data_IF_011279838599
#
_entry.id   IF_011279838599
#
_cell.length_a   1.000
_cell.length_b   1.000
_cell.length_c   1.000
_cell.angle_alpha   90.00
_cell.angle_beta   90.00
_cell.angle_gamma   90.00
#
_symmetry.space_group_name_H-M   'P 1'
#
loop_
_entity.id
_entity.type
_entity.pdbx_description
1 polymer ?
#
# COMPACT_ATOMS: atom_id res chain seq x y z
N UNK A 1 -65.04 -31.75 -36.74
CA UNK A 1 -65.21 -31.43 -35.32
C UNK A 1 -63.83 -31.10 -34.47
N UNK A 2 -62.99 -31.08 -35.39
CA UNK A 2 -61.78 -31.32 -34.39
C UNK A 2 -60.59 -29.76 -34.86
N UNK A 3 -60.80 -28.67 -35.69
CA UNK A 3 -59.69 -28.12 -35.71
C UNK A 3 -60.07 -27.18 -34.70
N UNK A 4 -61.07 -26.83 -33.62
CA UNK A 4 -60.99 -25.76 -32.86
C UNK A 4 -60.39 -25.98 -31.37
N UNK A 5 -59.64 -26.71 -31.43
CA UNK A 5 -58.95 -27.65 -30.02
C UNK A 5 -57.40 -26.71 -30.35
N UNK A 6 -57.12 -26.85 -31.58
CA UNK A 6 -55.39 -27.05 -31.82
C UNK A 6 -55.01 -25.58 -31.95
N UNK A 7 -56.38 -24.54 -31.62
CA UNK A 7 -55.87 -22.86 -31.86
C UNK A 7 -55.73 -22.40 -30.28
N UNK A 8 -55.80 -23.05 -29.02
CA UNK A 8 -55.85 -22.67 -28.00
C UNK A 8 -55.07 -22.99 -26.97
N UNK A 9 -54.43 -23.90 -27.92
CA UNK A 9 -52.84 -24.41 -27.13
C UNK A 9 -51.84 -23.60 -27.85
N UNK A 10 -51.90 -22.96 -28.90
CA UNK A 10 -50.68 -22.49 -29.34
C UNK A 10 -50.48 -20.99 -28.79
N UNK A 11 -51.49 -20.69 -28.56
CA UNK A 11 -51.73 -18.90 -27.41
C UNK A 11 -50.99 -18.87 -26.10
N UNK A 12 -51.56 -20.59 -25.19
CA UNK A 12 -51.38 -20.69 -24.42
C UNK A 12 -49.73 -20.95 -24.00
N UNK A 13 -49.10 -21.23 -25.21
CA UNK A 13 -47.69 -21.74 -24.87
C UNK A 13 -47.03 -20.42 -25.43
N UNK A 14 -47.34 -20.03 -26.06
CA UNK A 14 -46.65 -18.23 -26.63
C UNK A 14 -46.91 -17.38 -25.19
N UNK A 15 -48.11 -17.28 -24.77
CA UNK A 15 -47.88 -16.62 -23.10
C UNK A 15 -46.93 -16.96 -22.04
N UNK A 16 -46.63 -18.65 -21.76
CA UNK A 16 -45.87 -19.25 -21.48
C UNK A 16 -44.74 -19.10 -21.13
N UNK A 17 -44.39 -18.58 -22.28
CA UNK A 17 -42.89 -18.71 -23.58
C UNK A 17 -42.51 -17.18 -22.54
N UNK A 18 -43.01 -16.44 -23.16
CA UNK A 18 -44.04 -14.67 -22.92
C UNK A 18 -43.06 -14.32 -21.54
N UNK A 19 -43.93 -15.30 -20.18
CA UNK A 19 -43.65 -15.18 -19.71
C UNK A 19 -42.19 -15.37 -18.50
N UNK A 20 -41.39 -16.83 -19.20
CA UNK A 20 -40.39 -17.24 -18.57
C UNK A 20 -39.22 -16.87 -19.43
N UNK A 21 -39.23 -15.80 -20.76
CA UNK A 21 -38.58 -14.85 -21.09
C UNK A 21 -38.56 -13.42 -20.23
N UNK A 22 -39.79 -12.99 -20.33
CA UNK A 22 -39.56 -11.87 -18.96
C UNK A 22 -38.91 -11.99 -17.93
N UNK A 23 -39.30 -13.13 -17.14
CA UNK A 23 -38.52 -13.46 -16.21
C UNK A 23 -36.62 -13.32 -16.29
N UNK A 24 -36.42 -14.09 -17.15
CA UNK A 24 -35.22 -14.01 -16.90
C UNK A 24 -34.67 -12.86 -17.77
N UNK A 25 -35.07 -12.25 -18.46
CA UNK A 25 -35.16 -10.90 -18.89
C UNK A 25 -34.65 -9.99 -17.50
N UNK A 26 -35.58 -9.68 -16.78
CA UNK A 26 -35.79 -9.43 -15.72
C UNK A 26 -34.42 -9.66 -14.45
N UNK A 27 -33.98 -10.50 -14.73
CA UNK A 27 -33.03 -11.51 -14.24
C UNK A 27 -31.63 -11.11 -14.68
N UNK A 28 -32.12 -10.75 -15.69
CA UNK A 28 -30.40 -10.27 -16.35
C UNK A 28 -30.34 -8.99 -16.11
N UNK A 29 -31.40 -8.07 -15.98
CA UNK A 29 -31.35 -7.08 -16.06
C UNK A 29 -30.84 -6.52 -14.24
N UNK A 30 -31.37 -7.29 -13.54
CA UNK A 30 -31.02 -7.09 -12.01
C UNK A 30 -29.72 -7.28 -11.97
N UNK A 31 -28.83 -8.38 -12.82
CA UNK A 31 -27.35 -8.96 -12.40
C UNK A 31 -26.33 -7.63 -13.03
N UNK A 32 -26.57 -7.19 -14.41
CA UNK A 32 -26.24 -6.21 -14.81
C UNK A 32 -26.11 -5.15 -13.34
N UNK A 33 -27.06 -4.40 -12.86
CA UNK A 33 -27.27 -3.71 -12.31
C UNK A 33 -26.83 -3.70 -10.88
N UNK A 34 -26.64 -4.95 -10.28
CA UNK A 34 -25.52 -5.12 -9.23
C UNK A 34 -24.25 -5.23 -9.66
N UNK A 35 -23.62 -5.81 -10.64
CA UNK A 35 -22.55 -5.68 -11.26
C UNK A 35 -21.80 -4.08 -11.10
N UNK A 36 -22.51 -3.54 -12.25
CA UNK A 36 -22.21 -2.02 -12.03
C UNK A 36 -22.36 -1.27 -10.93
N UNK A 37 -23.00 -1.91 -9.91
CA UNK A 37 -23.14 -0.92 -8.67
C UNK A 37 -22.13 -1.58 -7.75
N UNK A 38 -21.96 -2.95 -7.55
CA UNK A 38 -20.68 -3.39 -7.45
C UNK A 38 -19.42 -2.99 -7.59
N UNK A 39 -19.20 -2.63 -8.92
CA UNK A 39 -17.96 -2.13 -9.80
C UNK A 39 -17.86 -0.88 -9.05
N UNK A 40 -19.11 0.12 -9.08
CA UNK A 40 -18.99 1.78 -8.67
C UNK A 40 -18.73 1.53 -6.96
N UNK A 41 -18.97 0.92 -6.51
CA UNK A 41 -18.85 0.47 -4.76
C UNK A 41 -17.25 0.72 -4.41
N UNK A 42 -16.77 -0.10 -5.49
CA UNK A 42 -14.95 -0.37 -4.97
C UNK A 42 -14.42 0.59 -5.44
N UNK A 43 -14.46 2.19 -6.45
CA UNK A 43 -14.09 3.06 -6.71
C UNK A 43 -13.97 4.28 -4.86
N UNK A 44 -15.11 3.36 -4.21
CA UNK A 44 -15.45 4.39 -2.85
C UNK A 44 -14.65 3.87 -1.81
N UNK A 45 -13.98 2.78 -1.73
CA UNK A 45 -13.30 1.91 -0.95
C UNK A 45 -11.96 2.88 -1.18
N UNK A 46 -11.62 3.66 0.37
CA UNK A 46 -10.40 4.16 0.47
C UNK A 46 -9.37 2.87 0.06
N UNK A 47 -8.94 4.11 -1.23
CA UNK A 47 -7.35 3.19 -1.66
C UNK A 47 -6.38 3.05 -0.41
N UNK A 48 -5.58 2.40 -1.28
CA UNK A 48 -4.06 2.28 -0.21
C UNK A 48 -3.54 3.42 0.31
N UNK A 49 -3.69 3.34 1.89
CA UNK A 49 -3.37 4.86 2.71
C UNK A 49 -1.86 4.96 2.70
N UNK A 50 -0.88 5.99 2.20
CA UNK A 50 0.29 6.03 2.48
C UNK A 50 0.69 6.28 4.07
N UNK A 51 1.58 5.11 4.02
CA UNK A 51 2.08 4.79 5.38
C UNK A 51 2.45 6.13 6.03
N UNK A 52 1.67 7.11 6.82
CA UNK A 52 2.42 8.22 7.44
C UNK A 52 3.29 7.91 8.85
N UNK A 53 4.35 8.16 8.90
CA UNK A 53 5.40 7.75 10.03
C UNK A 53 6.15 9.36 10.32
N UNK A 54 5.66 9.50 11.80
CA UNK A 54 6.79 10.28 12.05
C UNK A 54 8.19 9.88 12.46
N UNK A 55 9.35 10.58 11.80
CA UNK A 55 10.40 10.35 11.91
C UNK A 55 11.50 11.57 12.82
N UNK A 56 11.87 11.11 13.56
CA UNK A 56 13.14 11.87 14.05
C UNK A 56 14.56 11.48 13.86
N UNK A 57 15.84 12.34 13.15
CA UNK A 57 16.97 11.84 13.02
C UNK A 57 18.20 12.04 13.73
N UNK A 58 18.85 11.32 14.32
CA UNK A 58 20.12 11.38 14.50
C UNK A 58 21.71 11.12 14.22
N UNK A 59 22.66 11.46 14.26
CA UNK A 59 24.08 11.30 13.76
C UNK A 59 25.28 10.70 14.60
N UNK A 60 25.50 9.69 14.36
CA UNK A 60 27.00 9.93 15.67
C UNK A 60 28.34 9.77 14.51
N UNK A 61 28.59 10.88 14.68
CA UNK A 61 30.35 10.42 13.81
C UNK A 61 31.60 10.01 13.99
N UNK A 62 31.57 9.76 15.49
CA UNK A 62 32.74 9.13 15.71
C UNK A 62 32.43 7.51 15.47
N UNK A 63 31.30 6.82 15.35
CA UNK A 63 30.48 5.65 14.85
C UNK A 63 30.32 5.43 13.73
N UNK A 64 29.83 6.61 12.91
CA UNK A 64 29.43 6.86 11.13
C UNK A 64 28.07 5.75 11.18
N UNK A 65 27.34 6.25 13.07
CA UNK A 65 26.04 5.58 12.44
C UNK A 65 24.94 7.17 12.81
N UNK A 66 24.08 6.40 11.61
CA UNK A 66 22.70 6.94 11.50
C UNK A 66 21.55 6.29 12.08
N UNK A 67 21.10 7.22 12.98
CA UNK A 67 19.47 6.27 13.70
C UNK A 67 18.20 7.05 13.44
N UNK A 68 17.50 6.88 13.13
CA UNK A 68 15.77 6.94 13.00
C UNK A 68 14.76 6.54 14.06
N UNK A 69 14.18 7.19 14.50
CA UNK A 69 13.54 6.89 15.33
C UNK A 69 12.01 7.22 15.31
N UNK A 70 11.21 5.83 15.55
CA UNK A 70 9.70 6.27 15.28
C UNK A 70 9.01 6.79 16.54
N UNK A 71 8.56 7.94 15.87
CA UNK A 71 8.01 9.27 17.04
C UNK A 71 6.09 8.74 17.05
N UNK A 72 5.92 8.52 15.71
CA UNK A 72 4.33 7.93 15.79
C UNK A 72 3.54 7.98 14.16
N UNK A 73 2.58 7.26 14.47
CA UNK A 73 2.07 6.64 13.11
C UNK A 73 1.87 5.06 12.89
N UNK A 74 1.48 4.81 11.57
CA UNK A 74 1.83 3.60 11.17
C UNK A 74 2.72 2.79 11.44
N UNK A 75 2.90 1.43 11.77
CA UNK A 75 3.86 0.49 11.27
C UNK A 75 4.92 0.06 10.18
N UNK A 76 5.91 -0.21 10.10
CA UNK A 76 6.74 -0.78 9.13
C UNK A 76 7.26 -1.83 8.96
N UNK A 77 7.54 -2.90 7.94
CA UNK A 77 8.38 -4.11 8.31
C UNK A 77 9.83 -3.49 8.12
N UNK A 78 10.52 -4.17 9.07
CA UNK A 78 12.05 -3.58 9.31
C UNK A 78 13.09 -3.61 7.92
N UNK A 79 12.39 -4.79 7.11
CA UNK A 79 13.24 -5.14 5.95
C UNK A 79 12.46 -4.59 4.53
N UNK A 80 11.48 -3.74 4.85
CA UNK A 80 11.01 -2.64 3.85
C UNK A 80 11.88 -1.55 3.99
N UNK A 81 12.57 -1.24 5.00
CA UNK A 81 13.38 0.07 5.47
C UNK A 81 14.41 0.02 4.55
N UNK A 82 14.48 1.16 4.17
CA UNK A 82 15.88 1.44 2.73
C UNK A 82 16.32 2.55 3.64
N UNK A 83 17.83 3.00 3.96
CA UNK A 83 18.08 4.29 3.77
C UNK A 83 19.33 4.27 2.54
N UNK A 84 19.04 5.83 2.03
CA UNK A 84 20.20 5.95 0.87
C UNK A 84 20.81 7.70 1.62
N UNK A 85 22.38 7.65 1.40
CA UNK A 85 23.04 8.61 1.47
C UNK A 85 23.58 9.19 -0.05
N UNK A 86 23.52 9.97 -0.19
CA UNK A 86 23.62 11.07 -1.54
C UNK A 86 24.45 11.78 -1.44
N UNK A 87 25.73 11.95 -1.57
CA UNK A 87 26.88 13.02 -1.40
C UNK A 87 26.20 14.29 -2.85
N UNK A 88 26.72 15.32 -3.20
CA UNK A 88 26.10 16.08 -3.41
C UNK A 88 26.71 16.06 -5.10
N UNK A 89 27.83 15.42 -5.23
CA UNK A 89 28.35 15.06 -6.71
C UNK A 89 27.64 14.05 -7.33
N UNK A 90 26.27 12.94 -6.38
CA UNK A 90 25.48 12.10 -6.99
C UNK A 90 25.57 10.94 -6.28
N UNK A 91 26.73 10.99 -5.73
CA UNK A 91 27.71 9.73 -5.60
C UNK A 91 26.42 8.84 -4.38
N UNK A 92 25.88 7.77 -4.42
CA UNK A 92 25.33 7.11 -3.55
C UNK A 92 25.95 6.14 -2.64
N UNK A 93 25.92 6.10 -1.56
CA UNK A 93 26.26 5.57 -0.67
C UNK A 93 25.07 4.38 0.12
N UNK A 94 25.67 3.06 1.04
CA UNK A 94 24.87 2.23 1.15
C UNK A 94 25.49 1.68 2.14
N UNK A 95 24.12 1.49 3.41
CA UNK A 95 25.01 1.08 4.71
C UNK A 95 25.57 -0.33 4.79
N UNK A 96 26.77 -0.74 5.25
CA UNK A 96 27.23 -1.76 5.73
C UNK A 96 26.66 -3.02 6.44
N UNK A 97 26.12 -1.95 7.43
CA UNK A 97 25.14 -3.06 8.52
C UNK A 97 24.61 -2.17 9.04
N UNK A 98 22.65 -2.78 9.32
CA UNK A 98 21.78 -2.09 9.85
C UNK A 98 20.74 -3.18 10.76
N UNK A 99 20.45 -2.18 11.95
CA UNK A 99 19.61 -2.56 12.69
C UNK A 99 18.60 -1.89 13.41
N UNK A 100 18.01 -2.60 13.88
CA UNK A 100 16.54 -2.50 13.96
C UNK A 100 16.48 -2.62 15.75
N UNK A 101 15.94 -1.86 16.75
CA UNK A 101 16.02 -2.55 18.02
C UNK A 101 14.86 -1.09 18.93
N UNK A 102 14.24 -1.21 19.94
CA UNK A 102 13.99 -0.71 20.65
C UNK A 102 14.39 0.54 21.10
N UNK A 103 13.83 1.21 22.69
CA UNK A 103 14.39 2.35 23.15
C UNK A 103 15.66 1.67 24.44
N UNK A 104 15.10 0.63 24.46
CA UNK A 104 16.44 -0.64 25.40
C UNK A 104 17.28 -1.73 24.63
N UNK A 105 17.22 -1.07 23.20
CA UNK A 105 18.29 -1.94 22.14
C UNK A 105 17.94 -3.20 22.18
N UNK A 106 16.82 -3.79 22.59
CA UNK A 106 16.40 -5.09 22.26
C UNK A 106 15.88 -5.05 20.62
N UNK A 107 16.33 -6.18 20.05
CA UNK A 107 16.15 -6.41 18.59
C UNK A 107 14.38 -6.11 18.20
N UNK A 108 14.43 -6.10 17.06
CA UNK A 108 13.12 -5.66 16.55
C UNK A 108 12.89 -6.47 15.01
N UNK A 109 11.20 -6.73 14.97
CA UNK A 109 11.43 -7.58 13.18
C UNK A 109 10.27 -5.97 12.44
N UNK A 110 9.84 -4.61 13.12
CA UNK A 110 8.70 -4.11 12.74
C UNK A 110 9.77 -2.54 13.25
N UNK A 111 9.60 -1.68 12.36
CA UNK A 111 9.86 -0.67 12.95
C UNK A 111 8.33 0.55 13.13
N UNK A 112 8.10 -0.04 14.45
CA UNK A 112 6.41 0.96 15.75
C UNK A 112 7.08 1.83 16.58
N UNK A 113 6.41 2.64 17.10
CA UNK A 113 5.87 3.59 18.54
C UNK A 113 7.57 3.80 19.04
N UNK A 114 8.89 4.38 19.28
CA UNK A 114 9.77 4.13 20.11
C UNK A 114 10.77 2.82 19.67
N UNK A 115 10.69 2.49 18.68
CA UNK A 115 11.41 1.45 17.42
C UNK A 115 12.70 2.75 17.13
N UNK A 116 13.85 2.01 17.26
CA UNK A 116 15.16 3.04 16.51
C UNK A 116 15.78 2.06 15.07
N UNK A 117 15.67 2.39 14.10
CA UNK A 117 16.54 1.95 12.55
C UNK A 117 17.71 2.96 12.50
N UNK A 118 18.94 1.79 12.89
CA UNK A 118 19.98 2.47 13.23
C UNK A 118 21.11 1.76 11.99
N UNK A 119 21.59 2.80 10.55
CA UNK A 119 22.43 2.37 9.57
C UNK A 119 23.80 2.49 10.09
N UNK A 120 24.64 1.85 9.09
CA UNK A 120 25.96 2.27 9.86
C UNK A 120 26.78 2.57 8.38
N UNK A 121 27.87 3.31 7.93
CA UNK A 121 28.32 3.57 6.65
C UNK A 121 29.98 3.50 7.15
N UNK A 122 30.91 2.62 6.22
CA UNK A 122 32.24 2.79 5.87
C UNK A 122 32.72 3.57 5.74
N UNK A 123 31.78 4.41 4.73
CA UNK A 123 32.66 6.04 4.57
C UNK A 123 31.73 6.97 4.27
N UNK A 124 31.62 8.16 5.52
CA UNK A 124 30.63 9.63 4.83
C UNK A 124 31.37 10.39 4.00
N UNK A 125 30.85 10.62 2.98
CA UNK A 125 31.22 11.58 1.84
C UNK A 125 31.28 13.01 2.98
N UNK A 126 32.40 13.30 2.91
CA UNK A 126 32.24 15.26 3.09
C UNK A 126 31.70 16.04 2.64
N UNK A 127 31.41 17.26 3.38
CA UNK A 127 30.08 18.30 2.87
C UNK A 127 28.77 18.26 2.54
N UNK A 128 28.00 18.42 1.81
CA UNK A 128 26.65 18.46 1.36
C UNK A 128 26.23 16.99 1.00
N UNK A 129 25.45 16.43 2.19
CA UNK A 129 24.91 15.19 1.91
C UNK A 129 22.90 15.30 1.66
N UNK A 130 22.30 14.58 1.06
CA UNK A 130 21.14 14.32 0.80
C UNK A 130 20.99 12.90 1.89
N UNK A 131 20.23 12.50 2.55
CA UNK A 131 19.90 10.94 3.32
C UNK A 131 17.79 11.02 3.04
N UNK A 132 17.48 9.59 2.87
CA UNK A 132 16.50 9.41 2.70
C UNK A 132 16.37 8.30 3.59
N UNK A 133 14.88 8.21 3.87
CA UNK A 133 14.43 6.72 4.65
C UNK A 133 13.50 6.57 3.59
N UNK A 134 13.05 5.47 3.20
CA UNK A 134 12.32 4.79 2.67
C UNK A 134 11.53 3.78 2.88
N UNK A 135 10.21 3.74 2.52
CA UNK A 135 9.43 2.13 2.68
C UNK A 135 9.43 1.78 1.20
N UNK A 136 8.70 0.45 0.49
CA UNK A 136 8.54 0.61 -0.86
C UNK A 136 7.38 1.49 -1.47
N UNK A 137 6.54 1.88 -0.68
CA UNK A 137 5.81 2.98 -1.18
C UNK A 137 6.15 4.24 -0.85
N UNK A 138 6.72 4.99 -0.36
CA UNK A 138 7.01 6.04 0.23
C UNK A 138 7.99 6.72 0.96
N UNK A 139 8.62 7.79 1.02
CA UNK A 139 9.56 8.72 1.72
C UNK A 139 9.23 9.32 2.86
N UNK A 140 9.95 8.26 3.94
CA UNK A 140 9.68 8.50 5.47
C UNK A 140 10.17 9.46 6.06
N UNK A 141 11.77 9.85 5.49
CA UNK A 141 12.29 10.92 5.84
C UNK A 141 13.00 11.28 5.34
N UNK A 142 13.27 12.58 5.12
CA UNK A 142 14.17 13.28 4.06
C UNK A 142 15.08 14.46 4.68
N UNK A 143 16.15 14.56 4.75
CA UNK A 143 17.31 15.68 5.14
C UNK A 143 17.89 15.96 4.26
N UNK A 144 18.90 17.16 3.79
CA UNK A 144 19.73 17.64 3.17
C UNK A 144 20.13 18.89 3.90
N UNK A 145 22.07 18.64 3.98
CA UNK A 145 22.61 19.19 5.17
C UNK A 145 24.55 18.67 5.35
N UNK A 146 24.93 19.32 6.60
CA UNK A 146 26.19 18.61 6.64
C UNK A 146 26.03 17.68 7.92
N UNK A 147 27.43 16.29 7.82
CA UNK A 147 26.86 15.51 8.92
C UNK A 147 28.10 15.90 9.90
#
# INVERSE_FOLDING_TARGET
MNEINRKSDTNKRDDAATSVVGEILLMALVIILVSLFAASAFDLLPGDRQSVVDVSMSYDKTNKLLSFWHKGGDWIDGDDLKVTLTAANGQKYTPSEKYLTDYQGVDKLVFDLGGCYTVKFDTIPDGIVNIRLTSPDSVLYAWEGIL
#
